data_IF_147227737085
#
_entry.id   IF_147227737085
#
_cell.length_a   1.000
_cell.length_b   1.000
_cell.length_c   1.000
_cell.angle_alpha   90.00
_cell.angle_beta   90.00
_cell.angle_gamma   90.00
#
_symmetry.space_group_name_H-M   'P 1'
#
loop_
_entity.id
_entity.type
_entity.pdbx_description
1 polymer ?
#
# COMPACT_ATOMS: atom_id res chain seq x y z
N UNK A 1 -28.61 -27.19 -18.19
CA UNK A 1 -28.41 -26.48 -16.54
C UNK A 1 -26.86 -26.68 -16.80
N UNK A 2 -25.66 -25.83 -17.23
CA UNK A 2 -24.62 -25.76 -16.41
C UNK A 2 -24.38 -25.69 -15.02
N UNK A 3 -23.75 -26.61 -14.34
CA UNK A 3 -23.78 -27.00 -12.78
C UNK A 3 -22.09 -25.76 -12.36
N UNK A 4 -22.20 -24.37 -11.98
CA UNK A 4 -21.47 -23.60 -11.44
C UNK A 4 -20.54 -24.51 -10.29
N UNK A 5 -19.50 -24.63 -11.29
CA UNK A 5 -18.23 -24.90 -10.15
C UNK A 5 -17.88 -23.79 -9.15
N UNK A 6 -17.54 -24.33 -7.83
CA UNK A 6 -17.51 -23.49 -7.09
C UNK A 6 -15.91 -22.82 -6.97
N UNK A 7 -16.26 -21.57 -6.63
CA UNK A 7 -14.88 -20.53 -6.74
C UNK A 7 -13.57 -20.97 -5.79
N UNK A 8 -12.64 -21.69 -6.63
CA UNK A 8 -11.51 -21.42 -6.02
C UNK A 8 -11.17 -21.19 -4.57
N UNK A 9 -10.61 -21.73 -3.50
CA UNK A 9 -10.55 -20.97 -1.64
C UNK A 9 -9.20 -20.16 -2.20
N UNK A 10 -8.51 -19.51 -2.94
CA UNK A 10 -7.43 -18.70 -3.60
C UNK A 10 -8.03 -17.42 -3.65
N UNK A 11 -9.10 -17.53 -4.89
CA UNK A 11 -10.09 -16.26 -5.24
C UNK A 11 -11.03 -16.14 -4.19
N UNK A 12 -11.22 -16.48 -3.34
CA UNK A 12 -12.44 -16.03 -2.16
C UNK A 12 -11.52 -15.52 -1.11
N UNK A 13 -10.28 -15.98 -1.01
CA UNK A 13 -9.40 -15.09 0.04
C UNK A 13 -9.13 -13.74 -0.85
N UNK A 14 -8.33 -13.76 -2.51
CA UNK A 14 -8.10 -12.12 -2.84
C UNK A 14 -9.47 -11.52 -2.87
N UNK A 15 -11.04 -11.98 -2.89
CA UNK A 15 -11.89 -10.69 -2.74
C UNK A 15 -11.98 -10.76 -1.48
N UNK A 16 -12.08 -11.63 -0.08
CA UNK A 16 -11.87 -10.74 1.03
C UNK A 16 -10.90 -10.08 1.67
N UNK A 17 -9.75 -9.85 0.68
CA UNK A 17 -8.79 -8.79 1.28
C UNK A 17 -8.98 -7.94 0.30
N UNK A 18 -9.12 -7.97 -0.64
CA UNK A 18 -9.62 -6.49 -1.66
C UNK A 18 -10.80 -5.84 -1.13
N UNK A 19 -12.05 -6.49 -0.61
CA UNK A 19 -13.30 -5.61 0.43
C UNK A 19 -12.47 -4.98 1.71
N UNK A 20 -11.65 -5.63 1.54
CA UNK A 20 -11.18 -4.61 3.51
C UNK A 20 -10.37 -3.26 3.19
N UNK A 21 -9.72 -3.46 2.09
CA UNK A 21 -8.57 -2.37 1.63
C UNK A 21 -8.84 -0.81 1.75
N UNK A 22 -10.22 -0.49 1.74
CA UNK A 22 -10.55 0.73 1.80
C UNK A 22 -10.27 1.26 3.94
N UNK A 23 -11.03 0.11 4.57
CA UNK A 23 -10.74 0.38 5.92
C UNK A 23 -9.29 0.40 6.27
N UNK A 24 -8.99 -0.71 5.67
CA UNK A 24 -7.27 -0.69 5.78
C UNK A 24 -6.41 0.27 5.79
N UNK A 25 -6.79 0.86 4.37
CA UNK A 25 -6.00 1.97 4.02
C UNK A 25 -6.01 3.28 4.72
N UNK A 26 -7.49 3.40 5.99
CA UNK A 26 -7.71 4.65 6.35
C UNK A 26 -7.46 4.13 7.64
N UNK A 27 -7.42 2.91 8.51
CA UNK A 27 -6.42 2.61 9.44
C UNK A 27 -5.08 2.77 9.13
N UNK A 28 -3.90 2.42 8.09
CA UNK A 28 -3.11 2.58 8.03
C UNK A 28 -2.13 4.13 8.29
N UNK A 29 -3.45 4.91 7.51
CA UNK A 29 -2.98 6.49 7.36
C UNK A 29 -3.41 7.19 8.84
N UNK A 30 -4.11 7.13 9.56
CA UNK A 30 -4.59 7.73 10.60
C UNK A 30 -3.45 6.92 11.86
N UNK A 31 -3.06 5.72 11.67
CA UNK A 31 -2.24 4.68 12.72
C UNK A 31 -0.88 4.84 12.56
N UNK A 32 -0.22 5.93 11.62
CA UNK A 32 0.75 6.07 11.32
C UNK A 32 1.30 7.51 11.22
N UNK A 33 0.64 8.35 11.74
CA UNK A 33 0.47 10.07 11.84
C UNK A 33 1.98 10.09 12.54
N UNK A 34 2.35 10.24 13.12
CA UNK A 34 3.01 10.32 14.57
C UNK A 34 4.62 9.59 13.50
N UNK A 35 4.78 8.08 12.88
CA UNK A 35 5.74 8.16 12.25
C UNK A 35 5.90 8.83 11.29
N UNK A 36 4.89 9.30 10.11
CA UNK A 36 4.68 9.89 8.91
C UNK A 36 5.45 10.97 9.05
N UNK A 37 5.41 11.89 10.31
CA UNK A 37 6.03 13.34 10.60
C UNK A 37 7.33 12.79 11.26
N UNK A 38 8.25 12.22 11.53
CA UNK A 38 9.07 11.95 12.13
C UNK A 38 9.35 11.51 10.50
N UNK A 39 9.56 11.05 9.80
CA UNK A 39 9.81 10.49 8.68
C UNK A 39 9.98 11.04 7.81
N UNK A 40 8.92 12.43 7.74
CA UNK A 40 9.11 13.39 7.01
C UNK A 40 10.13 15.02 7.30
N UNK A 41 10.24 14.70 8.53
CA UNK A 41 11.32 15.28 9.05
C UNK A 41 12.61 15.23 8.60
N UNK A 42 12.81 13.97 8.62
CA UNK A 42 13.82 13.21 8.39
C UNK A 42 14.21 13.53 6.79
N UNK A 43 13.30 13.29 5.82
CA UNK A 43 13.48 13.66 4.65
C UNK A 43 13.75 15.25 4.36
N UNK A 44 13.48 16.01 5.13
CA UNK A 44 13.53 17.90 4.78
C UNK A 44 14.87 17.66 5.27
N UNK A 45 15.26 17.28 6.49
CA UNK A 45 16.32 17.79 6.78
C UNK A 45 18.06 17.08 5.85
N UNK A 46 17.80 15.95 5.45
CA UNK A 46 18.77 15.08 4.87
C UNK A 46 18.39 15.34 2.83
N UNK A 47 17.10 15.92 2.47
CA UNK A 47 17.21 15.92 0.91
C UNK A 47 17.14 14.88 0.15
N UNK A 48 17.06 13.67 0.91
CA UNK A 48 17.41 12.43 0.16
C UNK A 48 16.29 11.32 0.61
N UNK A 49 16.08 10.57 -0.20
CA UNK A 49 14.85 9.61 -0.40
C UNK A 49 15.13 8.20 -1.05
N UNK A 50 15.31 6.46 -0.27
CA UNK A 50 15.52 5.89 -0.86
C UNK A 50 14.41 4.83 -0.65
N UNK A 51 13.66 4.70 -2.08
CA UNK A 51 12.72 3.67 -2.06
C UNK A 51 13.32 2.18 -2.45
N UNK A 52 12.91 1.49 -1.38
CA UNK A 52 13.87 -0.33 -1.91
C UNK A 52 12.20 -1.25 -1.98
N UNK A 53 11.96 -1.89 -3.03
CA UNK A 53 10.95 -2.89 -3.20
C UNK A 53 11.14 -4.10 -4.63
N UNK A 54 10.52 -4.81 -4.15
CA UNK A 54 10.45 -5.75 -5.10
C UNK A 54 8.64 -6.05 -5.53
N UNK A 55 8.60 -6.65 -7.18
CA UNK A 55 7.51 -6.69 -7.34
C UNK A 55 6.25 -5.64 -7.19
N UNK A 56 5.25 -6.16 -6.35
CA UNK A 56 3.99 -4.80 -6.15
C UNK A 56 4.74 -3.84 -4.96
N UNK A 57 5.62 -4.30 -4.23
CA UNK A 57 6.21 -3.01 -3.18
C UNK A 57 7.07 -1.66 -4.33
N UNK A 58 8.15 -2.29 -5.09
CA UNK A 58 8.11 -1.77 -6.38
C UNK A 58 7.24 -0.90 -7.13
N UNK A 59 6.50 -0.97 -7.51
CA UNK A 59 5.03 -0.73 -7.88
C UNK A 59 4.79 0.20 -7.04
N UNK A 60 4.32 0.81 -5.78
CA UNK A 60 4.44 1.36 -5.11
C UNK A 60 5.45 2.23 -5.22
N UNK A 61 6.27 2.54 -4.72
CA UNK A 61 7.72 2.87 -4.96
C UNK A 61 7.45 3.52 -5.92
N UNK A 62 7.46 3.50 -6.95
CA UNK A 62 7.26 4.09 -8.48
C UNK A 62 6.14 4.72 -8.12
N UNK A 63 4.75 4.60 -8.05
CA UNK A 63 3.67 5.28 -8.05
C UNK A 63 3.98 6.74 -7.01
N UNK A 64 4.45 6.78 -5.53
CA UNK A 64 4.86 7.99 -5.20
C UNK A 64 5.46 8.48 -5.55
N UNK A 65 6.50 8.32 -5.75
CA UNK A 65 8.20 8.70 -6.23
C UNK A 65 7.47 10.45 -6.36
N UNK A 66 6.91 10.54 -7.52
CA UNK A 66 6.63 11.84 -8.10
C UNK A 66 6.56 12.73 -6.90
N UNK A 67 5.33 12.20 -5.98
CA UNK A 67 4.92 13.21 -4.73
C UNK A 67 6.14 13.75 -3.99
N UNK A 68 7.15 13.15 -3.77
CA UNK A 68 8.56 13.72 -3.00
C UNK A 68 9.09 14.29 -3.80
N UNK A 69 9.24 14.71 -5.02
CA UNK A 69 10.16 15.50 -6.08
C UNK A 69 8.82 16.64 -6.49
N UNK A 70 8.27 16.93 -5.53
CA UNK A 70 7.24 18.23 -5.91
C UNK A 70 7.86 19.09 -4.65
#
# INVERSE_FOLDING_TARGET
>A
MTAQKPRPSGLLAIDREMARQHEDALASFEGNREAAAKVAASISKTGRLVLLGMGASHAVARAVEPLYRA
#
